data_IF_823268951256
#
_entry.id   IF_823268951256
#
_cell.length_a   1.000
_cell.length_b   1.000
_cell.length_c   1.000
_cell.angle_alpha   90.00
_cell.angle_beta   90.00
_cell.angle_gamma   90.00
#
_symmetry.space_group_name_H-M   'P 1'
#
loop_
_entity.id
_entity.type
_entity.pdbx_description
1 polymer ?
#
# COMPACT_ATOMS: atom_id res chain seq x y z
N UNK A 1 24.57 -13.13 -34.53
CA UNK A 1 23.20 -12.47 -34.31
C UNK A 1 23.24 -11.82 -32.70
N UNK A 2 22.89 -10.61 -32.74
CA UNK A 2 23.08 -9.33 -31.72
C UNK A 2 21.60 -10.09 -30.66
N UNK A 3 21.65 -10.81 -29.62
CA UNK A 3 20.41 -11.22 -29.12
C UNK A 3 20.18 -9.79 -27.77
N UNK A 4 18.86 -10.02 -28.03
CA UNK A 4 18.38 -8.95 -27.06
C UNK A 4 19.01 -8.38 -26.00
N UNK A 5 18.81 -7.25 -25.53
CA UNK A 5 19.81 -6.68 -24.44
C UNK A 5 18.99 -7.52 -22.97
N UNK A 6 19.86 -7.65 -22.43
CA UNK A 6 19.38 -7.97 -20.69
C UNK A 6 18.25 -6.49 -20.20
N UNK A 7 16.82 -6.97 -19.48
CA UNK A 7 16.48 -6.13 -18.85
C UNK A 7 16.97 -6.28 -17.62
N UNK A 8 16.92 -5.11 -16.85
CA UNK A 8 17.74 -4.65 -15.47
C UNK A 8 16.61 -4.98 -14.61
N UNK A 9 15.49 -5.14 -14.66
CA UNK A 9 14.25 -6.21 -13.43
C UNK A 9 13.24 -6.92 -14.46
N UNK A 10 14.23 -7.72 -14.65
CA UNK A 10 13.91 -9.57 -15.27
C UNK A 10 13.00 -10.34 -14.21
N UNK A 11 11.88 -11.00 -14.50
CA UNK A 11 11.25 -11.98 -13.70
C UNK A 11 11.50 -13.17 -14.36
N UNK A 12 13.25 -13.27 -13.63
CA UNK A 12 14.02 -14.47 -13.72
C UNK A 12 13.96 -15.81 -12.53
N UNK A 13 13.09 -15.25 -11.75
CA UNK A 13 13.08 -16.72 -10.38
C UNK A 13 11.61 -16.49 -10.62
N UNK A 14 11.47 -18.64 -10.87
CA UNK A 14 10.60 -19.09 -10.94
C UNK A 14 9.84 -19.88 -9.71
N UNK A 15 9.31 -19.60 -9.64
CA UNK A 15 8.63 -20.89 -7.99
C UNK A 15 7.24 -21.54 -8.92
N UNK A 16 6.95 -22.86 -7.90
CA UNK A 16 5.99 -23.86 -8.53
C UNK A 16 5.29 -23.84 -7.34
N UNK A 17 3.76 -23.80 -7.78
CA UNK A 17 3.08 -23.76 -6.64
C UNK A 17 2.21 -25.08 -7.01
N UNK A 18 1.59 -25.40 -5.82
CA UNK A 18 0.96 -27.01 -5.70
C UNK A 18 -0.45 -26.42 -4.92
N UNK A 19 -1.58 -26.47 -5.69
CA UNK A 19 -2.47 -26.60 -5.32
C UNK A 19 -3.58 -27.27 -5.17
N UNK A 20 -4.19 -27.65 -3.97
CA UNK A 20 -5.43 -28.27 -3.89
C UNK A 20 -6.47 -28.33 -4.93
N UNK A 21 -7.57 -28.82 -5.24
CA UNK A 21 -8.89 -28.67 -5.82
C UNK A 21 -10.01 -27.60 -5.22
N UNK A 22 -10.05 -27.48 -4.17
CA UNK A 22 -10.57 -25.97 -3.25
C UNK A 22 -9.86 -24.41 -3.86
N UNK A 23 -8.75 -24.82 -3.81
CA UNK A 23 -7.59 -23.56 -4.19
C UNK A 23 -7.32 -23.53 -6.01
N UNK A 24 -7.51 -24.34 -6.39
CA UNK A 24 -7.58 -24.19 -7.60
C UNK A 24 -8.93 -23.50 -8.14
N UNK A 25 -10.25 -24.47 -7.61
CA UNK A 25 -11.80 -23.37 -8.12
C UNK A 25 -11.55 -22.05 -7.40
N UNK A 26 -11.19 -21.39 -6.32
CA UNK A 26 -11.34 -20.25 -5.80
C UNK A 26 -10.05 -19.62 -6.98
N UNK A 27 -8.74 -19.67 -7.44
CA UNK A 27 -7.58 -19.23 -8.27
C UNK A 27 -8.82 -19.33 -9.85
N UNK A 28 -9.44 -20.26 -10.18
CA UNK A 28 -10.48 -19.95 -11.39
C UNK A 28 -10.96 -19.21 -11.56
N UNK A 29 -11.72 -18.84 -10.55
CA UNK A 29 -13.07 -17.81 -9.83
C UNK A 29 -12.51 -16.78 -10.34
N UNK A 30 -11.64 -16.31 -9.55
CA UNK A 30 -10.74 -14.97 -9.32
C UNK A 30 -10.57 -14.74 -10.69
N UNK A 31 -9.91 -15.59 -11.82
CA UNK A 31 -9.41 -15.17 -12.73
C UNK A 31 -10.20 -14.83 -13.63
N UNK A 32 -11.69 -15.97 -13.96
CA UNK A 32 -12.79 -15.56 -14.46
C UNK A 32 -13.38 -14.19 -14.25
N UNK A 33 -13.76 -14.18 -13.00
CA UNK A 33 -14.48 -12.88 -12.58
C UNK A 33 -13.71 -11.62 -12.82
N UNK A 34 -11.83 -11.59 -12.29
CA UNK A 34 -11.81 -10.06 -12.43
C UNK A 34 -11.11 -10.28 -14.35
N UNK A 35 -10.71 -11.26 -14.85
CA UNK A 35 -10.34 -11.16 -16.07
C UNK A 35 -9.07 -11.42 -16.24
N UNK A 36 -8.01 -11.30 -14.90
CA UNK A 36 -6.83 -11.59 -15.02
C UNK A 36 -5.73 -12.48 -14.63
N UNK A 37 -4.92 -12.80 -15.33
CA UNK A 37 -4.16 -14.17 -15.54
C UNK A 37 -4.25 -14.89 -14.38
N UNK A 38 -3.66 -15.61 -14.09
CA UNK A 38 -3.48 -16.60 -12.57
C UNK A 38 -2.18 -16.34 -12.32
N UNK A 39 -1.12 -15.95 -12.94
CA UNK A 39 -0.02 -15.26 -12.52
C UNK A 39 0.11 -13.95 -12.20
N UNK A 40 -0.86 -13.38 -12.40
CA UNK A 40 -0.99 -11.45 -12.24
C UNK A 40 -2.03 -12.06 -10.73
N UNK A 41 -2.48 -12.49 -10.12
CA UNK A 41 -3.44 -12.79 -9.16
C UNK A 41 -2.25 -13.61 -8.32
N UNK A 42 -1.36 -13.93 -8.67
CA UNK A 42 -0.35 -14.42 -7.46
C UNK A 42 0.37 -13.55 -7.06
N UNK A 43 0.64 -12.45 -7.76
CA UNK A 43 1.58 -11.43 -7.86
C UNK A 43 1.11 -10.23 -6.68
N UNK A 44 0.19 -9.79 -7.12
CA UNK A 44 -0.58 -9.04 -6.39
C UNK A 44 -1.75 -9.50 -4.77
N UNK A 45 -1.55 -10.78 -4.97
CA UNK A 45 -1.67 -11.71 -3.58
C UNK A 45 -0.41 -11.54 -3.00
N UNK A 46 0.67 -11.79 -3.57
CA UNK A 46 2.06 -11.70 -2.65
C UNK A 46 1.97 -10.04 -2.60
N UNK A 47 2.07 -9.10 -3.00
CA UNK A 47 2.02 -7.67 -2.69
C UNK A 47 1.02 -7.23 -1.67
N UNK A 48 -0.08 -7.74 -1.64
CA UNK A 48 -1.11 -7.36 -0.85
C UNK A 48 -0.81 -8.28 0.96
N UNK A 49 -0.20 -9.13 0.73
CA UNK A 49 0.10 -10.04 1.89
C UNK A 49 1.26 -9.49 2.39
N UNK A 50 2.70 -9.04 1.57
CA UNK A 50 3.35 -8.42 2.00
C UNK A 50 3.30 -7.14 2.89
N UNK A 51 2.03 -6.44 2.20
CA UNK A 51 1.28 -4.85 2.99
C UNK A 51 0.93 -5.53 4.26
N UNK A 52 0.21 -6.44 4.28
CA UNK A 52 -0.84 -6.62 5.36
C UNK A 52 0.69 -7.30 6.52
N UNK A 53 1.31 -8.04 6.35
CA UNK A 53 2.71 -8.50 7.44
C UNK A 53 3.33 -7.57 7.71
N UNK A 54 3.82 -5.94 7.34
CA UNK A 54 4.38 -4.62 7.29
C UNK A 54 3.44 -4.27 8.56
N UNK A 55 2.05 -4.50 8.14
CA UNK A 55 1.31 -3.27 9.18
C UNK A 55 1.11 -4.51 10.34
N UNK A 56 0.98 -5.56 10.45
CA UNK A 56 0.91 -5.89 11.53
C UNK A 56 1.96 -6.10 12.36
N UNK A 57 3.45 -6.38 11.76
CA UNK A 57 4.83 -5.32 12.49
C UNK A 57 5.07 -4.26 12.93
N UNK A 58 4.34 -3.04 11.98
CA UNK A 58 3.87 -1.95 12.37
C UNK A 58 3.44 -1.86 13.96
N UNK A 59 1.79 -2.55 13.71
CA UNK A 59 1.33 -2.51 14.49
C UNK A 59 1.68 -3.51 16.24
N UNK A 60 2.48 -4.54 15.80
CA UNK A 60 2.74 -5.33 17.05
C UNK A 60 3.82 -4.17 18.00
N UNK A 61 4.34 -3.12 17.34
CA UNK A 61 5.15 -1.82 17.93
C UNK A 61 4.16 -0.82 18.99
N UNK A 62 2.74 -1.08 18.76
CA UNK A 62 2.58 0.03 19.83
C UNK A 62 0.95 -1.14 20.53
N UNK A 63 1.28 -1.33 21.59
CA UNK A 63 -0.03 -1.89 22.66
C UNK A 63 -0.73 -0.31 23.17
N UNK A 64 -1.28 0.56 22.24
CA UNK A 64 -2.52 0.70 23.33
C UNK A 64 -3.77 1.13 22.44
N UNK A 65 -4.93 0.48 23.06
CA UNK A 65 -5.96 0.85 22.93
C UNK A 65 -7.25 0.27 22.28
N UNK A 66 -8.07 -0.45 22.70
CA UNK A 66 -9.70 -0.84 22.23
C UNK A 66 -10.63 0.36 22.66
N UNK A 67 -10.96 0.88 21.86
CA UNK A 67 -12.59 1.64 21.61
C UNK A 67 -12.82 2.31 19.98
N UNK A 68 -14.07 2.13 20.08
CA UNK A 68 -14.94 2.69 18.35
C UNK A 68 -14.27 2.26 17.24
N UNK A 69 -14.53 1.54 16.30
CA UNK A 69 -15.18 1.02 15.30
C UNK A 69 -15.18 2.62 14.59
N UNK A 70 -14.56 3.55 14.62
CA UNK A 70 -15.07 5.02 13.45
C UNK A 70 -15.71 4.34 11.47
N UNK A 71 -15.49 3.23 11.66
CA UNK A 71 -15.58 2.86 10.23
C UNK A 71 -14.97 3.58 9.39
N UNK A 72 -13.80 4.44 9.45
CA UNK A 72 -13.14 4.55 8.48
C UNK A 72 -11.68 3.72 8.40
N UNK A 73 -10.89 3.88 7.05
CA UNK A 73 -9.57 3.29 6.96
C UNK A 73 -8.47 3.69 7.84
N UNK A 74 -7.51 3.09 8.16
CA UNK A 74 -6.39 3.15 8.74
C UNK A 74 -5.64 4.28 7.65
N UNK A 75 -4.95 5.46 8.51
CA UNK A 75 -3.84 6.42 7.29
C UNK A 75 -2.49 6.01 7.93
N UNK A 76 -1.95 4.94 8.29
CA UNK A 76 -1.06 4.94 9.22
C UNK A 76 0.05 3.91 7.93
N UNK A 77 1.14 4.64 7.17
CA UNK A 77 1.58 4.27 6.42
C UNK A 77 2.98 4.17 6.42
N UNK A 78 4.21 3.05 5.84
CA UNK A 78 5.35 2.94 5.81
C UNK A 78 5.62 3.85 4.84
N UNK A 79 6.82 4.70 4.88
CA UNK A 79 7.35 5.43 3.89
C UNK A 79 9.08 5.45 3.71
N UNK A 80 9.12 4.79 2.35
CA UNK A 80 10.58 4.30 2.47
C UNK A 80 11.17 5.73 2.14
N UNK A 81 12.43 5.84 2.96
CA UNK A 81 13.06 7.40 2.77
C UNK A 81 13.98 6.99 1.02
N UNK A 82 13.86 7.82 0.42
CA UNK A 82 14.20 8.44 -0.97
C UNK A 82 15.81 8.71 -1.12
N UNK A 83 16.38 8.81 0.37
CA UNK A 83 17.84 9.11 0.39
C UNK A 83 18.57 7.90 0.64
N UNK A 84 18.10 6.80 1.81
CA UNK A 84 18.63 5.89 2.18
C UNK A 84 18.14 4.21 2.18
N UNK A 85 16.75 4.52 1.68
CA UNK A 85 15.45 3.19 1.94
C UNK A 85 14.98 2.83 2.98
N UNK A 86 15.56 3.31 4.13
CA UNK A 86 15.05 3.18 5.50
C UNK A 86 13.44 3.45 5.64
N UNK A 87 12.77 2.51 5.62
CA UNK A 87 11.26 2.52 6.14
C UNK A 87 11.04 3.15 7.26
N UNK A 88 10.16 4.25 7.16
CA UNK A 88 10.09 5.04 8.34
C UNK A 88 8.14 4.91 7.96
N UNK A 89 7.86 4.90 9.79
CA UNK A 89 6.13 4.92 10.24
C UNK A 89 5.94 5.97 10.39
N UNK A 90 4.93 6.83 9.18
CA UNK A 90 3.60 7.99 9.06
C UNK A 90 2.62 7.43 9.55
N UNK A 91 2.10 8.68 10.38
CA UNK A 91 0.55 8.80 10.23
C UNK A 91 -0.16 10.02 10.53
N UNK A 92 -0.76 9.76 9.12
CA UNK A 92 -1.58 11.28 8.76
C UNK A 92 -2.98 11.12 8.96
N UNK A 93 -3.33 10.65 10.16
CA UNK A 93 -4.28 11.12 10.70
C UNK A 93 -4.68 12.67 11.33
N UNK A 94 -3.20 13.17 12.33
CA UNK A 94 -3.58 14.26 12.87
C UNK A 94 -3.34 15.29 11.74
N UNK A 95 -2.69 15.12 10.34
CA UNK A 95 -2.25 16.42 9.39
C UNK A 95 -2.92 16.21 7.86
N UNK A 96 -4.08 15.87 7.88
CA UNK A 96 -4.58 15.21 7.08
C UNK A 96 -5.88 16.30 6.97
N UNK A 97 -6.48 16.80 5.58
CA UNK A 97 -7.37 17.32 4.93
C UNK A 97 -8.30 16.15 4.62
N UNK A 98 -10.12 16.16 4.49
CA UNK A 98 -10.81 15.04 4.12
C UNK A 98 -11.98 15.79 3.07
N UNK A 99 -12.12 15.68 2.39
CA UNK A 99 -13.29 15.48 1.98
C UNK A 99 -14.45 14.68 0.90
N UNK A 100 -15.40 14.39 1.19
CA UNK A 100 -16.49 13.59 0.95
C UNK A 100 -17.46 13.88 -0.08
N UNK A 101 -17.71 13.06 -0.95
CA UNK A 101 -18.35 12.32 -1.94
C UNK A 101 -19.48 11.42 -2.07
N UNK A 102 -21.16 11.82 -2.09
CA UNK A 102 -21.86 10.37 -2.19
C UNK A 102 -21.72 9.87 -3.48
N UNK A 103 -21.43 8.37 -3.45
CA UNK A 103 -21.71 7.87 -4.69
C UNK A 103 -22.48 6.63 -4.20
N UNK A 104 -22.80 5.52 -5.57
CA UNK A 104 -24.00 4.71 -5.29
C UNK A 104 -23.64 3.46 -4.26
N UNK A 105 -22.34 3.07 -4.17
CA UNK A 105 -22.50 2.30 -2.42
C UNK A 105 -22.19 2.86 -1.65
N UNK A 106 -22.15 4.62 -1.90
CA UNK A 106 -21.86 5.21 -0.21
C UNK A 106 -21.27 6.64 -0.58
N UNK A 107 -20.60 6.81 0.60
CA UNK A 107 -19.72 7.91 0.73
C UNK A 107 -18.40 7.71 0.47
N UNK A 108 -17.54 8.36 -0.65
CA UNK A 108 -16.54 8.05 -0.72
C UNK A 108 -15.62 9.48 -0.31
N UNK A 109 -15.02 9.64 0.53
CA UNK A 109 -14.09 10.07 1.16
C UNK A 109 -12.61 10.07 0.85
N UNK A 110 -11.86 11.47 0.51
CA UNK A 110 -10.65 11.56 0.27
C UNK A 110 -9.75 12.44 1.38
N UNK A 111 -8.86 11.76 1.85
CA UNK A 111 -7.56 12.54 2.54
C UNK A 111 -6.34 12.80 2.46
N UNK A 112 -6.49 14.16 2.42
CA UNK A 112 -4.84 14.71 1.66
C UNK A 112 -4.47 15.38 2.54
N UNK A 113 -2.96 14.73 2.64
CA UNK A 113 -2.19 15.36 3.66
C UNK A 113 -0.85 15.87 2.91
N UNK A 114 -0.26 17.19 3.21
CA UNK A 114 1.18 17.42 2.81
C UNK A 114 1.57 18.37 4.12
N UNK A 115 2.87 16.77 3.99
CA UNK A 115 4.52 17.03 5.25
C UNK A 115 5.62 17.74 4.23
N UNK A 116 5.80 19.01 4.73
CA UNK A 116 6.98 19.60 4.09
C UNK A 116 8.40 19.00 4.64
N UNK A 117 8.16 19.15 5.61
CA UNK A 117 9.56 18.07 6.87
C UNK A 117 8.92 17.07 7.66
N UNK A 118 9.17 15.59 6.63
CA UNK A 118 9.79 14.23 7.75
C UNK A 118 11.28 14.54 8.07
N UNK A 119 11.78 14.06 9.17
CA UNK A 119 12.86 13.61 9.43
C UNK A 119 12.91 12.34 9.20
N UNK A 120 13.78 11.52 8.05
CA UNK A 120 13.95 9.88 8.57
C UNK A 120 14.74 9.83 9.89
N UNK A 121 14.27 8.71 10.37
CA UNK A 121 14.46 8.56 11.50
C UNK A 121 15.94 7.56 11.75
N UNK A 122 16.10 7.03 10.70
CA UNK A 122 17.67 6.57 10.59
C UNK A 122 18.52 7.79 9.81
N UNK A 123 18.57 8.19 9.03
CA UNK A 123 19.55 9.20 8.26
C UNK A 123 19.70 10.77 8.74
N UNK A 124 18.81 10.98 9.47
CA UNK A 124 17.92 12.24 10.08
C UNK A 124 17.88 13.27 8.89
N UNK A 125 18.39 12.82 7.79
CA UNK A 125 17.59 13.67 6.24
C UNK A 125 16.20 14.19 6.33
N UNK A 126 15.78 15.16 5.65
CA UNK A 126 14.59 15.61 5.89
C UNK A 126 14.02 15.41 3.93
N UNK A 127 12.88 14.57 4.42
CA UNK A 127 12.22 14.59 3.39
C UNK A 127 10.80 15.25 3.13
N UNK A 128 9.84 15.44 2.03
CA UNK A 128 8.83 15.83 1.49
C UNK A 128 7.65 14.65 1.36
N UNK A 129 6.41 14.67 2.27
CA UNK A 129 5.65 13.49 1.64
C UNK A 129 4.31 14.57 1.63
N UNK A 130 3.14 13.49 0.12
CA UNK A 130 2.10 14.39 0.32
C UNK A 130 1.77 13.54 -0.73
N UNK A 131 0.17 13.61 -0.79
CA UNK A 131 -0.39 12.59 -1.36
C UNK A 131 -2.01 12.44 -0.89
N UNK A 132 -2.57 11.39 -1.11
CA UNK A 132 -4.53 11.10 -1.46
C UNK A 132 -4.57 10.12 -0.90
N UNK A 133 -5.25 9.46 0.23
CA UNK A 133 -5.42 8.49 0.72
C UNK A 133 -7.44 7.96 0.38
N UNK A 134 -7.85 7.64 -0.16
CA UNK A 134 -9.27 7.82 -0.42
C UNK A 134 -10.20 5.56 0.14
N UNK A 135 -10.90 6.21 0.15
CA UNK A 135 -11.82 5.36 0.80
C UNK A 135 -13.73 5.19 0.51
N UNK A 136 -13.58 4.08 -0.19
CA UNK A 136 -15.09 4.21 -0.85
C UNK A 136 -15.79 2.80 -0.80
N UNK A 137 -16.92 2.55 -0.67
CA UNK A 137 -17.50 3.24 0.15
C UNK A 137 -16.96 2.88 1.82
N UNK A 138 -17.31 4.37 2.68
CA UNK A 138 -16.40 4.46 3.78
C UNK A 138 -15.76 3.03 4.87
N UNK A 139 -14.95 3.00 4.99
CA UNK A 139 -14.33 1.79 5.71
C UNK A 139 -13.73 0.74 4.70
N UNK A 140 -13.95 1.00 3.46
CA UNK A 140 -13.49 0.33 2.34
C UNK A 140 -11.97 1.18 1.70
N UNK A 141 -10.48 0.59 1.69
CA UNK A 141 -10.13 1.01 0.92
C UNK A 141 -10.31 1.33 -0.76
N UNK A 142 -10.08 2.25 -1.53
CA UNK A 142 -10.42 2.57 -2.70
C UNK A 142 -8.98 2.34 -3.41
N UNK A 143 -8.26 3.74 -3.27
CA UNK A 143 -6.89 4.19 -4.02
C UNK A 143 -6.15 4.92 -3.04
N UNK A 144 -4.41 5.37 -2.98
CA UNK A 144 -3.71 5.98 -2.72
C UNK A 144 -2.90 6.42 -3.66
N UNK A 145 -2.01 7.76 -4.06
CA UNK A 145 -1.31 8.36 -4.89
C UNK A 145 -0.32 9.16 -3.85
N UNK A 146 0.89 8.35 -3.20
CA UNK A 146 1.76 9.13 -2.12
C UNK A 146 3.01 9.48 -2.53
N UNK A 147 3.70 10.48 -3.41
CA UNK A 147 4.51 11.25 -3.62
C UNK A 147 5.59 11.40 -2.41
N UNK A 148 6.97 11.36 -2.80
CA UNK A 148 8.26 11.03 -1.38
C UNK A 148 9.11 12.04 -2.33
N UNK A 149 9.14 13.31 -1.88
CA UNK A 149 10.45 14.23 -2.31
C UNK A 149 11.67 14.13 -1.54
N UNK A 150 12.86 14.43 -2.31
CA UNK A 150 14.16 14.58 -1.76
C UNK A 150 13.69 16.36 -1.43
N UNK A 151 14.30 16.79 0.00
CA UNK A 151 14.23 18.13 0.22
C UNK A 151 15.92 18.75 0.08
N UNK A 152 16.32 18.72 -0.91
CA UNK A 152 18.12 18.98 -0.85
C UNK A 152 17.76 20.42 -0.17
N UNK A 153 19.39 20.36 0.86
CA UNK A 153 19.38 21.36 1.56
C UNK A 153 20.19 22.69 0.84
#
# INVERSE_FOLDING_TARGET
MAGRPPKDNSRDKQYRVRLNESEDKILQYVSETTGKQKSEIFRNALEDYYNKVRVQEAIQADEEFDDWDTGHISLKRVIDCPYCGAANKCDFEEDCESWSEERQMGEEITYHFEWDWYECSICGKKMRIYGDICEYPVGAYNYEDITVEEVEE
#
